data_IF_651326186241
#
_entry.id   IF_651326186241
#
_cell.length_a   1.000
_cell.length_b   1.000
_cell.length_c   1.000
_cell.angle_alpha   90.00
_cell.angle_beta   90.00
_cell.angle_gamma   90.00
#
_symmetry.space_group_name_H-M   'P 1'
#
loop_
_entity.id
_entity.type
_entity.pdbx_description
1 polymer ?
#
# COMPACT_ATOMS: atom_id res chain seq x y z
N UNK A 1 -17.85 -4.53 6.29
CA UNK A 1 -16.08 -4.11 6.02
C UNK A 1 -16.53 -3.21 4.60
N UNK A 2 -15.00 -2.31 4.80
CA UNK A 2 -14.87 -1.22 3.16
C UNK A 2 -14.38 -1.97 2.15
N UNK A 3 -14.52 -1.79 1.18
CA UNK A 3 -13.59 -1.64 0.05
C UNK A 3 -13.78 -1.25 -0.60
N UNK A 4 -12.23 -0.67 -1.22
CA UNK A 4 -12.12 0.32 -2.53
C UNK A 4 -12.64 0.26 -3.54
N UNK A 5 -13.51 1.55 -4.24
CA UNK A 5 -13.64 1.22 -5.50
C UNK A 5 -12.39 1.33 -6.67
N UNK A 6 -12.13 0.33 -7.88
CA UNK A 6 -11.40 0.94 -8.82
C UNK A 6 -11.15 1.58 -9.84
N UNK A 7 -12.57 2.08 -9.69
CA UNK A 7 -13.42 2.79 -10.98
C UNK A 7 -13.36 4.47 -10.45
N UNK A 8 -13.65 4.76 -9.10
CA UNK A 8 -14.06 5.90 -8.87
C UNK A 8 -13.43 5.53 -6.83
N UNK A 9 -13.69 7.01 -6.51
CA UNK A 9 -12.98 7.75 -4.98
C UNK A 9 -14.24 6.76 -4.16
N UNK A 10 -15.26 6.18 -4.27
CA UNK A 10 -16.28 5.74 -3.49
C UNK A 10 -15.75 5.10 -3.06
N UNK A 11 -16.54 4.56 -1.36
CA UNK A 11 -16.73 2.80 -1.41
C UNK A 11 -16.97 2.06 -1.50
N UNK A 12 -17.04 0.53 -1.74
CA UNK A 12 -18.24 -0.34 -1.62
C UNK A 12 -18.28 -0.36 0.05
N UNK A 13 -19.63 -0.81 0.31
CA UNK A 13 -19.96 -0.95 2.30
C UNK A 13 -20.68 -2.62 1.78
N UNK A 14 -19.51 -3.27 2.30
CA UNK A 14 -20.36 -4.93 2.42
C UNK A 14 -20.80 -5.15 4.13
N UNK A 15 -22.08 -5.38 4.09
CA UNK A 15 -22.12 -6.18 5.68
C UNK A 15 -21.91 -7.24 5.93
N UNK A 16 -21.83 -7.40 7.55
CA UNK A 16 -21.41 -8.89 7.92
C UNK A 16 -21.70 -10.04 7.03
N UNK A 17 -24.03 -10.04 7.25
CA UNK A 17 -24.78 -10.84 6.52
C UNK A 17 -24.84 -11.14 5.53
N UNK A 18 -23.77 -10.33 4.44
CA UNK A 18 -23.84 -10.19 3.39
C UNK A 18 -22.43 -10.77 2.40
N UNK A 19 -21.50 -11.51 3.43
CA UNK A 19 -20.41 -12.32 3.13
C UNK A 19 -20.72 -13.59 2.90
N UNK A 20 -20.97 -13.81 1.64
CA UNK A 20 -20.32 -15.26 1.40
C UNK A 20 -19.42 -15.69 0.43
N UNK A 21 -18.65 -17.37 -0.04
CA UNK A 21 -17.95 -18.07 -0.48
C UNK A 21 -17.64 -17.04 -1.92
N UNK A 22 -18.72 -16.68 -2.50
CA UNK A 22 -18.67 -15.47 -3.73
C UNK A 22 -19.24 -14.35 -3.37
N UNK A 23 -19.36 -13.41 -3.72
CA UNK A 23 -20.04 -11.97 -2.98
C UNK A 23 -19.78 -11.08 -4.64
N UNK A 24 -20.67 -10.93 -5.46
CA UNK A 24 -21.07 -9.89 -6.40
C UNK A 24 -21.35 -8.56 -5.70
N UNK A 25 -20.76 -7.41 -6.12
CA UNK A 25 -21.05 -6.07 -5.80
C UNK A 25 -21.23 -4.85 -6.68
N UNK A 26 -21.80 -3.98 -6.93
CA UNK A 26 -22.01 -2.70 -7.84
C UNK A 26 -21.61 -1.81 -6.50
N UNK A 27 -20.73 -0.48 -7.33
CA UNK A 27 -20.34 0.19 -6.57
C UNK A 27 -21.77 1.01 -6.55
N UNK A 28 -22.28 1.84 -5.16
CA UNK A 28 -23.36 2.72 -5.59
C UNK A 28 -22.97 4.05 -5.95
N UNK A 29 -21.61 4.45 -6.04
CA UNK A 29 -21.31 5.99 -7.13
C UNK A 29 -21.33 5.92 -8.43
N UNK A 30 -20.83 4.90 -8.76
CA UNK A 30 -20.18 5.07 -10.32
C UNK A 30 -20.98 3.24 -10.99
N UNK A 31 -21.66 2.42 -10.07
CA UNK A 31 -22.49 1.20 -10.77
C UNK A 31 -21.41 0.54 -11.40
N UNK A 32 -19.86 0.51 -11.17
CA UNK A 32 -19.01 -0.62 -11.11
C UNK A 32 -19.23 -2.22 -10.58
N UNK A 33 -19.35 -2.73 -11.11
CA UNK A 33 -19.53 -4.13 -10.39
C UNK A 33 -18.20 -5.53 -10.56
N UNK A 34 -18.09 -5.74 -9.00
CA UNK A 34 -16.58 -6.94 -8.98
C UNK A 34 -16.93 -8.13 -8.35
N UNK A 35 -16.39 -8.54 -8.31
CA UNK A 35 -16.63 -10.34 -7.83
C UNK A 35 -15.40 -10.06 -6.87
N UNK A 36 -15.92 -11.13 -5.45
CA UNK A 36 -14.56 -11.19 -4.82
C UNK A 36 -15.39 -12.94 -3.93
N UNK A 37 -13.87 -13.42 -4.11
CA UNK A 37 -14.22 -15.03 -3.83
C UNK A 37 -13.56 -15.13 -2.52
N UNK A 38 -14.50 -14.71 -1.34
CA UNK A 38 -13.89 -14.93 -0.08
C UNK A 38 -13.12 -16.54 0.31
N UNK A 39 -14.05 -17.42 -0.50
CA UNK A 39 -13.69 -19.07 -0.17
C UNK A 39 -11.76 -18.71 -0.70
N UNK A 40 -11.83 -18.71 -1.96
CA UNK A 40 -10.13 -18.73 -2.22
C UNK A 40 -9.33 -17.58 -1.53
N UNK A 41 -9.52 -16.69 -1.16
CA UNK A 41 -8.92 -15.57 0.52
C UNK A 41 -8.97 -16.82 1.50
N UNK A 42 -9.79 -17.27 1.78
CA UNK A 42 -9.37 -17.90 3.10
C UNK A 42 -9.04 -18.93 3.14
N UNK A 43 -8.21 -19.49 1.69
CA UNK A 43 -8.05 -21.12 1.62
C UNK A 43 -6.70 -20.81 1.75
N UNK A 44 -5.86 -21.68 2.53
CA UNK A 44 -4.79 -21.78 3.16
C UNK A 44 -3.70 -22.19 2.58
N UNK A 45 -3.86 -23.06 1.34
CA UNK A 45 -3.39 -23.32 0.48
C UNK A 45 -3.22 -22.78 -0.93
N UNK A 46 -4.00 -21.29 -0.81
CA UNK A 46 -3.20 -20.07 -2.04
C UNK A 46 -2.89 -19.43 -1.07
N UNK A 47 -2.28 -19.34 -0.18
CA UNK A 47 -1.76 -18.70 0.56
C UNK A 47 -0.03 -18.57 0.35
N UNK A 48 0.92 -17.96 -0.82
CA UNK A 48 2.09 -18.06 -1.15
C UNK A 48 3.06 -17.75 -0.18
N UNK A 49 4.42 -18.11 -0.37
CA UNK A 49 4.90 -17.15 0.13
C UNK A 49 5.65 -15.43 0.36
N UNK A 50 5.40 -15.05 1.02
CA UNK A 50 5.10 -13.51 1.03
C UNK A 50 3.63 -12.60 0.07
N UNK A 51 2.61 -13.32 -0.24
CA UNK A 51 1.50 -12.43 -0.09
C UNK A 51 0.93 -11.89 0.87
N UNK A 52 0.57 -10.77 0.39
CA UNK A 52 -0.10 -9.96 1.81
C UNK A 52 -1.46 -10.36 1.87
N UNK A 53 -1.67 -10.73 3.06
CA UNK A 53 -3.48 -10.87 3.32
C UNK A 53 -4.16 -9.66 3.42
N UNK A 54 -5.70 -9.58 2.69
CA UNK A 54 -6.36 -8.50 2.81
C UNK A 54 -6.94 -8.49 4.11
N UNK A 55 -7.41 -7.54 4.87
CA UNK A 55 -7.06 -7.26 6.42
C UNK A 55 -8.87 -6.83 6.49
N UNK A 56 -9.52 -7.43 7.31
CA UNK A 56 -11.30 -6.27 7.19
C UNK A 56 -11.12 -5.46 8.21
N UNK A 57 -11.95 -4.35 8.16
CA UNK A 57 -11.98 -3.48 9.39
C UNK A 57 -13.68 -3.04 9.38
N UNK A 58 -13.86 -2.85 10.66
CA UNK A 58 -15.38 -2.92 10.90
C UNK A 58 -15.58 -1.62 11.04
N UNK A 59 -14.78 -0.37 11.12
CA UNK A 59 -15.49 1.13 11.08
C UNK A 59 -14.65 1.33 10.01
N UNK A 60 -14.76 2.98 9.45
CA UNK A 60 -13.61 4.02 8.45
C UNK A 60 -12.72 4.45 9.13
N UNK A 61 -13.06 4.59 10.46
CA UNK A 61 -12.01 5.04 11.73
C UNK A 61 -10.95 4.38 11.59
N UNK A 62 -11.41 2.86 12.04
CA UNK A 62 -10.41 1.74 12.18
C UNK A 62 -9.36 1.35 10.39
N UNK A 63 -10.28 0.97 9.72
CA UNK A 63 -9.41 1.52 7.99
C UNK A 63 -8.37 2.71 8.31
N UNK A 64 -8.71 4.06 8.33
CA UNK A 64 -7.74 4.86 8.19
C UNK A 64 -6.80 5.04 9.43
N UNK A 65 -6.92 4.27 10.59
CA UNK A 65 -5.64 4.58 11.35
C UNK A 65 -5.03 3.22 11.56
N UNK A 66 -4.89 2.05 10.73
CA UNK A 66 -4.61 0.68 9.99
C UNK A 66 -4.12 1.64 9.08
N UNK A 67 -4.67 2.21 7.96
CA UNK A 67 -3.58 2.46 6.73
C UNK A 67 -3.00 3.80 7.46
N UNK A 68 -2.90 4.19 8.33
CA UNK A 68 -1.91 5.90 8.44
C UNK A 68 -0.66 4.89 9.17
N UNK A 69 -1.14 3.83 10.01
CA UNK A 69 0.17 3.04 11.00
C UNK A 69 0.96 2.13 9.85
N UNK A 70 0.19 1.87 8.39
CA UNK A 70 0.99 1.35 7.05
C UNK A 70 1.90 2.68 6.92
N UNK A 71 2.76 3.09 7.07
CA UNK A 71 3.43 4.74 6.43
C UNK A 71 3.51 3.94 4.68
N UNK A 72 3.26 5.09 3.87
CA UNK A 72 3.40 4.94 2.63
C UNK A 72 4.24 4.47 1.96
N UNK A 73 4.37 3.68 1.59
CA UNK A 73 5.66 2.55 1.13
C UNK A 73 6.33 3.69 -0.02
N UNK A 74 5.74 4.65 -0.65
CA UNK A 74 6.62 5.75 -1.34
C UNK A 74 6.96 6.85 -1.06
N UNK A 75 6.61 7.09 0.48
CA UNK A 75 7.14 8.08 1.46
C UNK A 75 8.58 7.46 1.79
N UNK A 76 8.64 6.21 1.89
CA UNK A 76 9.31 5.46 2.43
C UNK A 76 10.63 5.05 1.58
N UNK A 77 10.62 4.69 0.33
CA UNK A 77 11.07 5.24 -1.04
C UNK A 77 11.92 6.39 -1.45
N UNK A 78 11.31 7.22 -1.38
CA UNK A 78 11.62 8.78 -1.46
C UNK A 78 12.44 9.28 -0.49
N UNK A 79 12.64 9.18 1.08
CA UNK A 79 13.54 9.15 1.92
C UNK A 79 14.91 7.83 1.78
N UNK A 80 14.91 7.37 1.55
CA UNK A 80 15.72 6.30 1.28
C UNK A 80 16.94 6.71 -0.27
N UNK A 81 16.07 7.51 -1.27
CA UNK A 81 16.64 7.81 -2.23
C UNK A 81 17.23 9.15 -2.17
N UNK A 82 16.38 10.18 -1.34
CA UNK A 82 16.98 11.85 -0.78
C UNK A 82 18.37 11.60 -0.08
N UNK A 83 18.35 10.16 1.30
CA UNK A 83 19.48 10.38 1.47
C UNK A 83 20.72 9.20 1.00
N UNK A 84 20.29 8.55 -0.23
CA UNK A 84 21.30 8.30 -1.15
C UNK A 84 21.86 9.27 -1.88
N UNK A 85 21.37 10.17 -2.10
CA UNK A 85 22.08 11.22 -3.24
C UNK A 85 22.44 12.47 -1.86
N UNK A 86 22.23 12.32 -1.05
CA UNK A 86 22.65 13.33 -0.27
C UNK A 86 24.64 12.96 0.22
N UNK A 87 24.84 11.33 0.50
CA UNK A 87 26.03 10.76 0.49
C UNK A 87 26.63 11.07 -0.50
N UNK A 88 25.88 10.67 -1.75
CA UNK A 88 26.44 10.64 -2.97
C UNK A 88 27.05 12.32 -2.97
N UNK A 89 26.70 12.84 -3.30
CA UNK A 89 27.02 14.71 -2.90
C UNK A 89 28.08 15.12 -1.89
N UNK A 90 27.89 14.73 -1.00
CA UNK A 90 29.09 14.23 0.42
C UNK A 90 30.37 14.27 -0.03
N UNK A 91 30.33 12.64 -1.08
CA UNK A 91 31.77 11.98 -0.96
C UNK A 91 32.32 12.81 -2.37
N UNK A 92 31.78 13.65 -3.55
CA UNK A 92 32.20 13.99 -4.21
C UNK A 92 32.87 15.34 -3.86
N UNK A 93 31.94 15.83 -3.18
CA UNK A 93 32.40 17.33 -2.31
C UNK A 93 33.86 16.87 -1.23
N UNK A 94 33.99 15.61 -0.87
CA UNK A 94 34.88 15.56 -0.18
C UNK A 94 36.26 15.47 -1.00
N UNK A 95 35.77 14.05 -1.81
CA UNK A 95 37.05 13.86 -2.48
C UNK A 95 37.72 15.16 -3.86
N UNK A 96 36.88 15.84 -4.36
CA UNK A 96 37.34 17.32 -4.88
C UNK A 96 38.13 18.53 -3.78
N UNK A 97 38.10 17.88 -2.30
CA UNK A 97 38.76 18.51 -1.83
C UNK A 97 40.06 17.91 -1.10
N UNK A 98 40.32 16.59 -1.14
CA UNK A 98 41.58 15.80 -1.35
C UNK A 98 42.07 16.18 -2.87
N UNK A 99 41.64 16.17 -3.79
CA UNK A 99 42.29 16.01 -4.82
C UNK A 99 42.99 17.97 -5.04
N UNK A 100 42.03 18.92 -4.12
CA UNK A 100 43.03 19.82 -4.35
C UNK A 100 43.70 20.34 -3.25
N UNK A 101 44.59 19.70 -2.15
CA UNK A 101 45.17 19.48 -1.27
C UNK A 101 46.56 18.31 -1.88
N UNK A 102 45.94 17.78 -2.77
CA UNK A 102 47.57 16.65 -3.27
C UNK A 102 47.54 17.62 -4.76
N UNK A 103 47.26 18.90 -4.95
CA UNK A 103 47.48 19.38 -5.73
C UNK A 103 48.87 20.45 -5.63
N UNK A 104 48.86 20.81 -4.28
CA UNK A 104 49.62 21.99 -3.66
C UNK A 104 50.66 21.54 -3.37
#
# INVERSE_FOLDING_TARGET
>A
MIIACPDCSGPFELRDGDIAELVQLACPHCSFRMILDFAAANDPRLVEVGMKMASGYRSAADYREASAARAPLRAVDDAAERSAAERAAAERTAAERTAADAAE
#
